data_IF_433819191838
#
_entry.id   IF_433819191838
#
_cell.length_a   1.000
_cell.length_b   1.000
_cell.length_c   1.000
_cell.angle_alpha   90.00
_cell.angle_beta   90.00
_cell.angle_gamma   90.00
#
_symmetry.space_group_name_H-M   'P 1'
#
loop_
_entity.id
_entity.type
_entity.pdbx_description
1 polymer ?
#
# COMPACT_ATOMS: atom_id res chain seq x y z
N UNK A 1 -12.00 -12.23 0.30
CA UNK A 1 -10.63 -12.92 0.21
C UNK A 1 -9.34 -12.64 -0.09
N UNK A 2 -8.45 -12.34 0.40
CA UNK A 2 -7.37 -11.44 -0.22
C UNK A 2 -6.53 -12.54 -1.27
N UNK A 3 -6.29 -12.31 -2.52
CA UNK A 3 -5.92 -12.96 -3.28
C UNK A 3 -4.32 -12.84 -3.19
N UNK A 4 -3.45 -13.95 -2.20
CA UNK A 4 -2.21 -13.39 -2.44
C UNK A 4 -1.64 -13.86 -3.85
N UNK A 5 -0.44 -13.05 -4.29
CA UNK A 5 0.22 -13.33 -5.53
C UNK A 5 0.59 -14.41 -5.70
N UNK A 6 0.91 -15.53 -5.00
CA UNK A 6 0.99 -16.81 -5.04
C UNK A 6 -0.25 -17.21 -5.99
N UNK A 7 -1.35 -17.30 -5.57
CA UNK A 7 -2.39 -17.73 -6.51
C UNK A 7 -2.87 -17.08 -7.92
N UNK A 8 -2.18 -15.98 -8.24
CA UNK A 8 -2.04 -15.09 -9.55
C UNK A 8 -0.83 -15.79 -10.00
N UNK A 9 -1.30 -17.48 -10.89
CA UNK A 9 -1.14 -17.70 -11.86
C UNK A 9 -1.55 -17.17 -13.28
N UNK A 10 -0.80 -16.93 -14.35
CA UNK A 10 -1.12 -15.74 -15.39
C UNK A 10 -1.39 -17.67 -16.41
N UNK A 11 -2.38 -17.52 -17.85
CA UNK A 11 -2.49 -18.43 -18.89
C UNK A 11 -0.73 -19.21 -18.77
N UNK A 12 -0.07 -18.41 -19.36
CA UNK A 12 1.11 -18.76 -19.26
C UNK A 12 2.04 -19.97 -18.34
N UNK A 13 1.59 -19.98 -16.86
CA UNK A 13 2.20 -20.43 -15.76
C UNK A 13 3.24 -19.72 -15.47
N UNK A 14 3.27 -18.21 -15.59
CA UNK A 14 4.29 -17.23 -15.19
C UNK A 14 3.52 -17.08 -13.54
N UNK A 15 3.89 -17.31 -12.32
CA UNK A 15 3.89 -17.03 -11.30
C UNK A 15 4.16 -15.47 -10.84
N UNK A 16 3.03 -14.33 -10.30
CA UNK A 16 4.25 -13.17 -9.66
C UNK A 16 4.06 -13.21 -8.64
N UNK A 17 4.14 -14.08 -7.90
CA UNK A 17 4.97 -14.60 -6.60
C UNK A 17 5.86 -14.90 -6.67
N UNK A 18 6.54 -13.56 -7.28
CA UNK A 18 8.71 -13.74 -7.26
C UNK A 18 9.47 -13.29 -6.15
N UNK A 19 8.74 -12.59 -5.51
CA UNK A 19 9.83 -11.88 -4.67
C UNK A 19 10.19 -12.63 -3.93
N UNK A 20 11.73 -12.43 -3.11
CA UNK A 20 12.53 -13.18 -2.11
C UNK A 20 11.98 -13.08 -0.89
N UNK A 21 11.84 -14.57 -0.91
CA UNK A 21 10.89 -15.35 0.87
C UNK A 21 11.88 -15.74 1.59
N UNK A 22 11.92 -16.18 2.46
CA UNK A 22 12.70 -17.15 3.24
C UNK A 22 13.99 -18.10 2.92
N UNK A 23 15.00 -17.88 3.12
CA UNK A 23 16.65 -18.48 2.32
C UNK A 23 15.88 -18.12 0.22
N UNK A 24 16.22 -17.21 0.17
CA UNK A 24 16.23 -16.74 -1.61
C UNK A 24 14.96 -17.76 -1.99
N UNK A 25 14.43 -18.38 -1.81
CA UNK A 25 13.06 -19.24 -2.79
C UNK A 25 12.05 -17.69 -2.85
N UNK A 26 11.33 -17.93 -4.15
CA UNK A 26 10.41 -17.45 -4.86
C UNK A 26 8.97 -17.18 -3.24
N UNK A 27 9.01 -16.13 -2.68
CA UNK A 27 8.22 -15.94 -1.69
C UNK A 27 6.49 -15.87 -1.97
N UNK A 28 5.41 -15.34 -1.28
CA UNK A 28 4.29 -15.70 -1.14
C UNK A 28 3.53 -14.23 -1.77
N UNK A 29 4.85 -12.90 -2.36
CA UNK A 29 4.45 -11.70 -3.08
C UNK A 29 4.61 -11.63 -4.10
N UNK A 30 4.11 -10.14 -5.19
CA UNK A 30 4.57 -10.17 -6.34
C UNK A 30 5.77 -9.34 -5.83
N UNK A 31 6.89 -9.39 -6.47
CA UNK A 31 8.24 -8.38 -6.59
C UNK A 31 7.20 -6.94 -7.34
N UNK A 32 7.84 -5.79 -6.92
CA UNK A 32 7.45 -4.87 -7.66
C UNK A 32 7.96 -3.65 -7.71
N UNK A 33 8.24 -2.67 -8.57
CA UNK A 33 8.93 -1.48 -8.74
C UNK A 33 7.75 -0.50 -7.83
N UNK A 34 8.31 0.13 -6.64
CA UNK A 34 7.41 1.32 -6.08
C UNK A 34 6.91 2.40 -6.58
N UNK A 35 7.37 2.70 -7.73
CA UNK A 35 7.32 4.05 -8.11
C UNK A 35 6.02 4.05 -9.46
N UNK A 36 5.70 2.57 -9.43
CA UNK A 36 4.47 2.17 -10.57
C UNK A 36 3.73 0.87 -10.50
N UNK A 37 4.41 0.52 -9.43
CA UNK A 37 3.93 -0.70 -9.41
C UNK A 37 3.61 -2.07 -9.85
N UNK A 38 4.38 -1.95 -10.90
CA UNK A 38 4.85 -2.85 -11.81
C UNK A 38 5.31 -3.80 -11.62
N UNK A 39 5.07 -5.15 -12.05
CA UNK A 39 5.60 -6.35 -11.20
C UNK A 39 7.29 -6.74 -12.25
N UNK A 40 7.87 -7.08 -11.47
CA UNK A 40 9.35 -7.23 -11.80
C UNK A 40 9.60 -8.90 -12.58
N UNK A 41 8.17 -9.86 -12.91
CA UNK A 41 8.55 -10.86 -13.31
C UNK A 41 7.29 -10.50 -14.54
N UNK A 42 6.37 -9.48 -14.83
CA UNK A 42 5.82 -9.68 -15.88
C UNK A 42 5.28 -8.01 -16.15
N UNK A 43 5.78 -7.81 -16.99
CA UNK A 43 5.70 -6.46 -17.97
C UNK A 43 4.32 -6.21 -17.96
N UNK A 44 3.62 -4.94 -17.64
CA UNK A 44 2.63 -4.16 -17.90
C UNK A 44 1.32 -4.66 -17.02
N UNK A 45 2.12 -5.48 -15.95
CA UNK A 45 1.14 -6.41 -14.58
C UNK A 45 1.30 -5.28 -13.57
N UNK A 46 0.43 -4.71 -13.41
CA UNK A 46 0.65 -3.59 -11.82
C UNK A 46 0.33 -4.91 -10.66
N UNK A 47 0.96 -4.44 -9.45
CA UNK A 47 0.09 -5.36 -8.19
C UNK A 47 0.01 -4.64 -6.76
N UNK A 48 -0.81 -4.31 -6.69
CA UNK A 48 -0.86 -3.38 -4.97
C UNK A 48 -1.50 -3.99 -3.59
N UNK A 49 -1.46 -3.34 -3.00
CA UNK A 49 -1.90 -3.76 -1.36
C UNK A 49 -1.15 -5.22 -1.16
N UNK A 50 -1.91 -5.92 -0.32
CA UNK A 50 -1.66 -7.06 0.29
C UNK A 50 -0.48 -8.05 -0.67
N UNK A 51 -0.93 -7.98 -2.01
CA UNK A 51 -0.02 -8.90 -2.60
C UNK A 51 0.95 -8.30 -3.20
N UNK A 52 1.50 -7.16 -3.00
CA UNK A 52 2.74 -6.89 -3.35
C UNK A 52 3.68 -6.86 -2.28
N UNK A 53 5.04 -6.92 -3.03
CA UNK A 53 6.40 -7.02 -1.68
C UNK A 53 6.63 -5.80 -1.86
N UNK A 54 6.55 -4.81 -0.94
CA UNK A 54 6.70 -3.80 -0.21
C UNK A 54 6.71 -3.75 1.34
N UNK A 55 7.70 -2.61 1.84
CA UNK A 55 8.24 -2.68 3.20
C UNK A 55 7.12 -2.36 3.98
N UNK A 56 6.07 -1.30 3.48
CA UNK A 56 4.91 -0.34 3.67
C UNK A 56 3.49 -2.03 4.42
N UNK A 57 3.40 -1.52 5.40
CA UNK A 57 2.26 -2.83 6.33
C UNK A 57 1.13 -2.71 5.22
N UNK A 58 0.48 -3.99 5.48
CA UNK A 58 -0.60 -4.71 4.42
C UNK A 58 -2.13 -4.55 4.83
N UNK A 59 -2.51 -3.14 4.91
CA UNK A 59 -3.46 -2.04 5.24
C UNK A 59 -4.41 -1.54 3.68
N UNK A 60 -5.99 -1.50 4.23
CA UNK A 60 -6.26 -1.00 3.03
C UNK A 60 -5.79 0.36 2.50
N UNK A 61 -6.01 1.32 3.80
CA UNK A 61 -5.29 2.69 3.49
C UNK A 61 -4.23 2.50 2.84
N UNK A 62 -3.28 2.13 2.78
CA UNK A 62 -1.75 1.94 2.57
C UNK A 62 -2.30 1.34 0.66
N UNK A 63 -3.04 0.28 0.82
CA UNK A 63 -3.60 0.06 -1.08
C UNK A 63 -4.24 1.02 -1.64
N UNK A 64 -4.88 1.54 -1.12
CA UNK A 64 -5.37 3.05 -1.35
C UNK A 64 -4.16 3.93 -2.17
N UNK A 65 -3.28 4.71 -1.19
CA UNK A 65 -2.43 4.85 -1.69
C UNK A 65 -1.52 4.70 -2.48
N UNK A 66 -1.34 3.35 -2.51
CA UNK A 66 -0.55 2.76 -3.46
C UNK A 66 -1.12 2.86 -4.96
N UNK A 67 -2.69 2.27 -4.99
CA UNK A 67 -3.11 2.93 -6.24
C UNK A 67 -3.01 4.03 -6.73
N UNK A 68 -3.22 5.06 -6.09
CA UNK A 68 -2.92 6.59 -6.37
C UNK A 68 -1.42 6.96 -7.22
N UNK A 69 -0.63 6.37 -6.60
CA UNK A 69 0.97 6.45 -7.14
C UNK A 69 1.06 5.55 -8.26
N UNK A 70 0.33 4.29 -8.37
CA UNK A 70 -0.02 3.36 -9.43
C UNK A 70 -0.57 3.86 -10.83
N UNK A 71 -1.66 4.42 -10.33
CA UNK A 71 -2.73 5.01 -11.40
C UNK A 71 -2.06 6.27 -12.22
N UNK A 72 -1.02 7.80 -11.20
CA UNK A 72 -0.49 8.32 -11.42
C UNK A 72 0.46 8.01 -12.72
N UNK A 73 1.11 7.09 -12.31
CA UNK A 73 2.87 6.40 -13.26
C UNK A 73 2.08 6.14 -14.33
N UNK A 74 0.58 5.06 -14.28
CA UNK A 74 0.37 4.65 -15.87
C UNK A 74 -0.08 5.76 -16.58
N UNK A 75 -0.69 6.66 -15.92
CA UNK A 75 -0.92 8.29 -16.82
C UNK A 75 0.03 8.51 -17.47
N UNK A 76 1.11 8.45 -16.64
CA UNK A 76 2.42 9.61 -17.17
C UNK A 76 3.17 8.44 -18.81
N UNK A 77 2.86 7.20 -18.04
CA UNK A 77 3.57 6.58 -19.03
C UNK A 77 2.56 6.58 -20.38
N UNK A 78 1.73 6.59 -20.16
CA UNK A 78 0.86 6.48 -21.56
C UNK A 78 0.80 7.65 -22.60
N UNK A 79 1.41 8.98 -21.44
CA UNK A 79 1.09 10.29 -22.05
C UNK A 79 2.48 10.80 -22.27
N UNK A 80 3.42 9.98 -22.72
CA UNK A 80 4.79 10.74 -22.77
C UNK A 80 5.37 10.89 -21.74
N UNK A 81 4.71 11.45 -20.48
CA UNK A 81 5.25 12.03 -19.26
C UNK A 81 6.22 11.28 -18.82
N UNK A 82 6.88 11.96 -17.30
CA UNK A 82 7.70 11.17 -16.46
C UNK A 82 7.27 11.05 -15.25
N UNK A 83 7.08 9.84 -14.79
CA UNK A 83 6.65 8.89 -13.73
C UNK A 83 7.43 9.80 -12.49
N UNK A 84 6.78 10.14 -11.45
CA UNK A 84 7.00 10.62 -10.05
C UNK A 84 8.28 9.79 -9.17
N UNK A 85 9.60 10.65 -9.45
CA UNK A 85 10.45 9.96 -8.31
C UNK A 85 10.57 10.17 -7.54
N UNK A 86 9.67 10.61 -6.81
CA UNK A 86 9.42 11.34 -5.00
C UNK A 86 8.21 10.63 -4.91
N UNK A 87 7.68 9.58 -4.92
CA UNK A 87 6.29 9.43 -4.59
C UNK A 87 6.27 9.05 -2.64
N UNK A 88 4.91 9.51 -2.31
CA UNK A 88 4.60 9.68 -1.39
C UNK A 88 3.70 8.64 -0.71
N UNK A 89 3.35 7.84 0.54
CA UNK A 89 2.06 7.53 0.47
C UNK A 89 1.59 7.54 2.09
N UNK A 90 0.55 7.07 2.61
CA UNK A 90 0.50 7.04 4.22
C UNK A 90 -0.46 5.90 4.42
N UNK A 91 -0.19 5.32 5.72
CA UNK A 91 -1.23 4.59 6.49
C UNK A 91 -1.71 5.55 7.50
N UNK A 92 -2.97 5.01 7.78
CA UNK A 92 -3.60 5.92 8.83
C UNK A 92 -4.60 4.74 9.43
N UNK A 93 -4.74 3.97 10.44
CA UNK A 93 -5.56 3.33 10.86
C UNK A 93 -5.93 3.12 12.19
N UNK A 94 -7.29 3.31 12.27
CA UNK A 94 -8.06 3.67 13.04
C UNK A 94 -8.80 2.14 13.92
N UNK A 95 -8.95 2.07 15.39
CA UNK A 95 -9.45 0.88 16.32
C UNK A 95 -10.45 1.11 16.77
N UNK A 96 -11.59 0.47 17.11
CA UNK A 96 -12.49 0.78 17.83
C UNK A 96 -12.17 -0.32 18.92
N UNK A 97 -12.08 0.44 20.19
CA UNK A 97 -11.55 -0.07 21.45
C UNK A 97 -13.01 -0.24 21.98
N UNK A 98 -14.04 0.46 22.26
CA UNK A 98 -15.60 0.47 22.76
C UNK A 98 -16.61 0.48 21.84
N UNK A 99 -18.01 0.62 21.79
CA UNK A 99 -18.50 1.43 20.56
C UNK A 99 -18.47 2.80 20.70
N UNK A 100 -18.14 3.33 21.39
CA UNK A 100 -17.80 4.93 21.28
C UNK A 100 -16.40 5.41 21.61
N UNK A 101 -15.82 4.80 21.71
CA UNK A 101 -13.66 5.35 21.65
C UNK A 101 -12.90 4.13 20.53
N UNK A 102 -12.14 4.94 20.32
CA UNK A 102 -10.94 4.78 19.23
C UNK A 102 -9.80 5.26 19.14
N UNK A 103 -8.83 3.86 18.61
CA UNK A 103 -7.62 4.99 19.03
C UNK A 103 -7.35 4.70 17.33
N UNK A 104 -6.12 5.51 16.92
CA UNK A 104 -5.44 5.61 15.44
C UNK A 104 -3.80 5.38 15.98
N UNK A 105 -3.67 5.28 14.57
CA UNK A 105 -2.04 4.85 14.13
C UNK A 105 -1.76 5.71 12.96
N UNK A 106 -0.74 6.72 12.41
CA UNK A 106 -0.99 7.16 11.06
C UNK A 106 0.88 6.97 11.14
N UNK A 107 1.23 6.61 9.83
CA UNK A 107 2.82 6.48 9.51
C UNK A 107 2.86 7.34 7.91
N UNK A 108 3.79 8.20 7.62
CA UNK A 108 3.61 8.74 6.20
C UNK A 108 5.05 7.92 5.84
N UNK A 109 5.31 7.52 4.32
CA UNK A 109 6.00 6.65 3.74
C UNK A 109 6.99 7.60 2.64
N UNK A 110 8.14 7.73 2.38
CA UNK A 110 8.75 8.68 1.53
C UNK A 110 9.43 7.16 0.55
N UNK A 111 9.40 7.64 -0.73
CA UNK A 111 10.47 6.54 -1.57
C UNK A 111 11.91 7.15 -1.50
N UNK A 112 12.62 6.13 -1.20
CA UNK A 112 14.34 5.81 -0.88
C UNK A 112 15.40 5.77 -2.41
N UNK A 113 15.72 6.55 -3.02
CA UNK A 113 16.48 6.22 -4.31
C UNK A 113 17.56 4.85 -4.13
N UNK A 114 18.11 4.82 -2.43
CA UNK A 114 19.61 4.37 -2.40
C UNK A 114 18.81 3.06 -2.22
N UNK A 115 17.70 2.67 -1.58
CA UNK A 115 16.88 1.18 -1.31
C UNK A 115 16.30 0.87 -2.04
N UNK A 116 15.75 1.66 -3.36
CA UNK A 116 14.28 1.85 -3.79
C UNK A 116 13.01 1.18 -3.67
N UNK A 117 13.14 1.58 -2.36
CA UNK A 117 11.79 0.81 -1.29
C UNK A 117 11.28 2.28 -0.57
N UNK A 118 10.08 2.29 -0.06
CA UNK A 118 9.16 3.04 0.18
C UNK A 118 9.52 2.92 2.31
N UNK A 119 10.42 3.87 2.32
CA UNK A 119 10.82 4.20 3.85
C UNK A 119 10.05 5.06 5.07
N UNK A 120 10.06 5.05 6.21
CA UNK A 120 9.14 5.42 6.96
C UNK A 120 9.80 7.24 7.16
N UNK A 121 8.72 8.38 6.99
CA UNK A 121 9.72 9.64 7.13
C UNK A 121 9.73 9.73 8.96
N UNK A 122 9.54 8.88 10.10
CA UNK A 122 9.61 9.34 11.14
C UNK A 122 9.00 7.55 11.58
N UNK A 123 8.83 7.89 13.13
CA UNK A 123 8.27 6.63 13.98
C UNK A 123 7.24 6.49 14.07
N UNK A 124 6.08 6.98 13.32
CA UNK A 124 4.95 7.29 13.39
C UNK A 124 4.22 7.98 14.37
N UNK A 125 2.66 7.92 14.27
CA UNK A 125 2.41 9.30 15.22
C UNK A 125 0.73 8.38 15.62
N UNK A 126 0.72 8.51 17.07
CA UNK A 126 -0.65 8.17 17.80
C UNK A 126 -0.93 9.13 18.61
N UNK A 127 -2.74 8.87 18.92
CA UNK A 127 -3.02 9.67 19.91
C UNK A 127 -2.11 10.06 21.08
N UNK A 128 -2.30 10.88 21.94
CA UNK A 128 -1.43 11.18 22.97
C UNK A 128 -1.52 11.05 24.51
N UNK A 129 -3.18 10.47 24.58
CA UNK A 129 -3.88 10.93 25.81
C UNK A 129 -4.78 9.37 25.72
N UNK A 130 -4.53 8.13 24.66
CA UNK A 130 -5.30 6.96 24.66
C UNK A 130 -6.36 6.98 23.33
N UNK A 131 -7.37 6.00 23.40
CA UNK A 131 -8.66 6.03 23.26
C UNK A 131 -9.66 6.88 23.67
N UNK A 132 -10.45 7.52 22.59
CA UNK A 132 -11.52 8.53 23.45
C UNK A 132 -12.26 8.62 22.21
N UNK A 133 -13.78 9.44 22.13
CA UNK A 133 -14.66 9.55 21.58
C UNK A 133 -14.16 10.10 20.38
N UNK A 134 -14.06 11.49 20.47
CA UNK A 134 -12.96 12.17 19.16
C UNK A 134 -12.78 11.43 18.51
N UNK A 135 -11.42 10.51 18.41
CA UNK A 135 -10.87 9.49 17.74
C UNK A 135 -12.31 8.46 17.03
N UNK A 136 -13.22 7.87 17.99
CA UNK A 136 -14.35 7.41 17.58
C UNK A 136 -14.95 8.12 16.32
N UNK A 137 -15.39 9.43 16.62
CA UNK A 137 -16.03 9.96 15.57
C UNK A 137 -14.93 10.63 14.07
N UNK A 138 -13.87 10.57 14.52
CA UNK A 138 -12.89 10.79 13.48
C UNK A 138 -12.86 9.21 12.13
N UNK A 139 -12.77 8.44 13.25
CA UNK A 139 -12.62 6.92 13.09
C UNK A 139 -14.18 6.72 11.90
N UNK A 140 -15.17 7.16 12.52
CA UNK A 140 -16.26 7.02 10.86
C UNK A 140 -16.26 8.60 9.92
N UNK A 141 -15.33 9.38 9.91
CA UNK A 141 -14.90 10.33 8.75
C UNK A 141 -14.38 9.92 7.94
N UNK A 142 -12.83 9.07 8.79
CA UNK A 142 -11.95 9.05 7.77
C UNK A 142 -12.44 7.64 6.96
N UNK A 143 -13.26 6.84 7.72
CA UNK A 143 -13.67 5.66 6.72
C UNK A 143 -14.78 5.63 5.95
N UNK A 144 -15.73 7.02 5.91
CA UNK A 144 -16.63 7.29 5.10
C UNK A 144 -15.34 8.15 3.48
N UNK A 145 -14.93 8.88 3.96
CA UNK A 145 -14.13 9.44 3.12
C UNK A 145 -13.14 7.99 2.02
N UNK A 146 -12.54 7.29 2.74
CA UNK A 146 -11.90 6.52 2.16
C UNK A 146 -12.65 5.23 1.54
N UNK A 147 -13.91 5.15 1.54
CA UNK A 147 -15.01 4.32 0.96
C UNK A 147 -15.46 4.87 -0.18
N UNK A 148 -15.52 6.38 0.00
CA UNK A 148 -16.15 7.73 -0.86
C UNK A 148 -14.84 7.51 -2.03
N UNK A 149 -13.79 7.54 -1.73
CA UNK A 149 -12.38 7.63 -2.56
C UNK A 149 -12.11 6.27 -3.36
N UNK A 150 -12.45 4.98 -2.86
CA UNK A 150 -12.36 3.91 -3.54
C UNK A 150 -13.26 3.19 -4.25
N UNK A 151 -14.25 3.54 -4.48
CA UNK A 151 -15.62 3.20 -4.88
C UNK A 151 -16.79 4.21 -5.46
N UNK A 152 -16.35 5.30 -5.80
CA UNK A 152 -16.79 6.12 -6.53
C UNK A 152 -16.45 6.17 -7.81
#
# INVERSE_FOLDING_TARGET
>A
PTHKAGSLVTASGIGLANAPGPNGVPGKFAGVDVLTYESTAVPFVHVLGDASATTQPKAGHIANAEAKVCADAIIQLLSGGVVNQSPMTNSSCFTPITRTTASWLSVVYRYDPATRTMVPTGNGVTESLGADSENHADMLIWFTNLMSDTFK
#
